data_IF_490479517622
#
_entry.id   IF_490479517622
#
_cell.length_a   1.000
_cell.length_b   1.000
_cell.length_c   1.000
_cell.angle_alpha   90.00
_cell.angle_beta   90.00
_cell.angle_gamma   90.00
#
_symmetry.space_group_name_H-M   'P 1'
#
loop_
_entity.id
_entity.type
_entity.pdbx_description
1 polymer ?
#
# COMPACT_ATOMS: atom_id res chain seq x y z
N UNK A 1 -19.28 33.05 -85.43
CA UNK A 1 -18.98 32.12 -85.24
C UNK A 1 -17.35 31.98 -85.47
N UNK A 2 -16.45 32.80 -83.89
CA UNK A 2 -14.97 32.79 -84.07
C UNK A 2 -14.97 32.83 -82.84
N UNK A 3 -13.95 31.99 -82.36
CA UNK A 3 -13.64 31.40 -80.29
C UNK A 3 -12.61 32.49 -80.63
N UNK A 4 -12.28 33.24 -79.69
CA UNK A 4 -11.19 33.61 -78.57
C UNK A 4 -10.64 33.27 -78.21
N UNK A 5 -9.12 32.39 -78.25
CA UNK A 5 -8.30 31.56 -77.00
C UNK A 5 -7.64 32.76 -76.61
N UNK A 6 -8.03 33.07 -75.15
CA UNK A 6 -7.18 33.73 -74.10
C UNK A 6 -6.21 33.17 -73.92
N UNK A 7 -4.93 33.98 -73.82
CA UNK A 7 -3.72 33.50 -73.12
C UNK A 7 -3.69 33.80 -71.45
N UNK A 8 -3.04 32.59 -70.81
CA UNK A 8 -2.58 32.95 -69.27
C UNK A 8 -1.06 33.37 -69.64
N UNK A 9 -0.82 34.41 -68.85
CA UNK A 9 0.74 34.76 -68.72
C UNK A 9 1.35 33.91 -68.14
N UNK A 10 2.46 33.69 -68.65
CA UNK A 10 3.70 32.59 -68.59
C UNK A 10 4.70 32.50 -67.19
N UNK A 11 4.43 34.45 -66.39
CA UNK A 11 4.55 34.90 -64.96
C UNK A 11 3.68 33.87 -63.56
N UNK A 12 2.47 33.66 -64.22
CA UNK A 12 1.71 33.36 -63.06
C UNK A 12 2.16 32.08 -62.91
N UNK A 13 1.74 31.29 -64.26
CA UNK A 13 2.63 29.17 -63.90
C UNK A 13 3.79 29.28 -63.00
N UNK A 14 4.87 30.15 -63.08
CA UNK A 14 6.26 30.07 -62.14
C UNK A 14 5.42 30.54 -60.80
N UNK A 15 5.05 31.03 -60.28
CA UNK A 15 4.56 31.79 -58.76
C UNK A 15 3.52 30.39 -58.45
N UNK A 16 3.05 29.40 -59.09
CA UNK A 16 1.81 28.88 -58.70
C UNK A 16 3.15 27.29 -58.54
N UNK A 17 3.70 27.06 -59.50
CA UNK A 17 4.92 25.68 -59.37
C UNK A 17 5.99 26.47 -57.94
N UNK A 18 6.52 28.10 -57.75
CA UNK A 18 7.23 28.24 -56.96
C UNK A 18 6.49 27.50 -55.57
N UNK A 19 5.17 28.02 -55.12
CA UNK A 19 4.42 28.09 -54.13
C UNK A 19 3.83 26.54 -53.84
N UNK A 20 3.96 25.69 -54.43
CA UNK A 20 3.60 24.48 -54.71
C UNK A 20 4.95 23.63 -53.90
N UNK A 21 6.24 23.69 -54.66
CA UNK A 21 7.32 23.37 -54.26
C UNK A 21 7.86 23.41 -52.70
N UNK A 22 7.32 24.80 -52.09
CA UNK A 22 7.93 25.18 -50.38
C UNK A 22 6.59 24.04 -49.56
N UNK A 23 5.19 23.87 -49.82
CA UNK A 23 4.52 22.63 -49.06
C UNK A 23 4.77 21.63 -48.96
N UNK A 24 5.59 20.80 -49.99
CA UNK A 24 6.26 19.58 -50.55
C UNK A 24 7.39 19.74 -49.82
N UNK A 25 8.45 20.37 -49.13
CA UNK A 25 9.63 20.53 -48.48
C UNK A 25 9.10 20.11 -47.21
N UNK A 26 8.22 20.92 -46.68
CA UNK A 26 7.66 21.01 -45.33
C UNK A 26 7.10 19.43 -44.48
N UNK A 27 6.64 18.61 -45.55
CA UNK A 27 6.14 17.61 -44.91
C UNK A 27 7.13 16.52 -44.44
N UNK A 28 8.00 16.64 -44.22
CA UNK A 28 8.72 15.58 -43.51
C UNK A 28 9.66 15.88 -42.45
N UNK A 29 9.71 16.79 -42.22
CA UNK A 29 10.89 17.19 -40.98
C UNK A 29 9.78 16.85 -39.43
N UNK A 30 8.25 16.56 -39.64
CA UNK A 30 7.79 16.11 -38.04
C UNK A 30 7.83 14.89 -37.70
N UNK A 31 7.76 14.01 -39.06
CA UNK A 31 8.22 12.63 -38.52
C UNK A 31 9.34 12.31 -38.38
N UNK A 32 10.74 12.81 -38.80
CA UNK A 32 11.81 12.78 -38.28
C UNK A 32 12.20 12.97 -37.06
N UNK A 33 11.36 14.40 -36.55
CA UNK A 33 11.98 14.68 -35.44
C UNK A 33 11.12 14.20 -33.99
N UNK A 34 9.98 13.32 -34.26
CA UNK A 34 9.12 12.49 -33.39
C UNK A 34 9.90 11.24 -33.06
N UNK A 35 10.55 10.33 -34.55
CA UNK A 35 11.35 9.40 -34.48
C UNK A 35 12.23 9.51 -33.59
N UNK A 36 13.09 10.80 -33.80
CA UNK A 36 14.30 10.92 -32.97
C UNK A 36 14.41 11.42 -31.82
N UNK A 37 12.96 12.37 -31.36
CA UNK A 37 13.14 12.73 -30.16
C UNK A 37 12.61 11.12 -29.19
N UNK A 38 11.93 10.42 -30.23
CA UNK A 38 11.11 8.65 -29.36
C UNK A 38 12.44 8.13 -29.73
N UNK A 39 13.79 7.82 -30.00
CA UNK A 39 14.79 7.41 -30.35
C UNK A 39 16.27 7.93 -28.95
N UNK A 40 15.95 9.26 -28.78
CA UNK A 40 16.42 10.31 -27.67
C UNK A 40 15.77 9.32 -26.08
N UNK A 41 14.68 9.58 -26.04
CA UNK A 41 13.89 9.18 -24.81
C UNK A 41 13.90 7.42 -24.88
N UNK A 42 14.51 6.61 -25.89
CA UNK A 42 14.66 5.39 -25.48
C UNK A 42 16.02 4.85 -25.62
N UNK A 43 16.92 5.72 -25.67
CA UNK A 43 18.26 5.56 -25.13
C UNK A 43 17.93 5.55 -23.50
N UNK A 44 18.44 3.80 -22.80
CA UNK A 44 18.47 3.86 -21.30
C UNK A 44 19.19 4.90 -20.28
N UNK A 45 17.74 6.42 -20.53
CA UNK A 45 18.91 7.23 -19.64
C UNK A 45 18.45 6.13 -17.95
N UNK A 46 20.50 6.36 -18.01
CA UNK A 46 20.47 5.47 -16.67
C UNK A 46 19.43 6.20 -15.54
N UNK A 47 18.57 5.01 -14.65
CA UNK A 47 18.73 5.38 -13.17
C UNK A 47 18.25 6.01 -11.96
N UNK A 48 18.37 7.38 -12.31
CA UNK A 48 19.45 8.51 -11.55
C UNK A 48 18.44 8.84 -10.00
N UNK A 49 17.19 8.15 -9.69
CA UNK A 49 16.57 8.21 -8.57
C UNK A 49 17.11 7.61 -7.79
N UNK A 50 17.30 8.45 -6.52
CA UNK A 50 17.74 7.74 -4.90
C UNK A 50 17.20 6.96 -4.26
N UNK A 51 17.96 5.93 -3.53
CA UNK A 51 17.84 4.86 -2.80
C UNK A 51 18.10 5.15 -1.10
N UNK A 52 17.98 5.55 -0.33
CA UNK A 52 18.41 5.37 0.94
C UNK A 52 18.20 4.64 2.08
N UNK A 53 18.81 4.24 2.90
CA UNK A 53 17.91 2.92 4.11
C UNK A 53 18.59 3.76 5.09
N UNK A 54 17.89 4.25 6.11
CA UNK A 54 18.10 4.13 7.13
C UNK A 54 17.27 3.36 8.76
N UNK A 55 18.38 2.40 9.04
CA UNK A 55 18.13 1.72 10.05
C UNK A 55 18.50 0.73 10.41
N UNK A 56 17.52 -0.13 11.08
CA UNK A 56 18.41 -1.92 11.27
C UNK A 56 18.07 -2.52 9.86
N UNK A 57 19.05 -3.70 9.65
CA UNK A 57 19.26 -4.47 8.83
C UNK A 57 17.57 -5.06 9.02
N UNK A 58 16.99 -5.41 7.77
CA UNK A 58 15.37 -6.60 7.88
C UNK A 58 15.57 -7.02 6.61
N UNK A 59 15.08 -8.76 7.07
CA UNK A 59 15.11 -9.68 6.00
C UNK A 59 14.13 -9.52 4.93
N UNK A 60 13.25 -8.92 4.68
CA UNK A 60 11.88 -8.98 3.72
C UNK A 60 10.87 -10.21 4.06
N UNK A 61 10.24 -10.42 2.94
CA UNK A 61 9.33 -12.14 3.01
C UNK A 61 10.12 -13.03 2.57
N UNK A 62 10.81 -13.43 1.89
CA UNK A 62 11.55 -14.66 1.51
C UNK A 62 11.98 -15.52 2.34
N UNK A 63 12.44 -15.00 3.32
CA UNK A 63 12.50 -16.21 4.51
C UNK A 63 11.50 -16.85 5.02
N UNK A 64 10.16 -16.32 5.04
CA UNK A 64 9.12 -17.22 5.51
C UNK A 64 8.88 -18.02 4.92
N UNK A 65 9.23 -17.82 3.11
CA UNK A 65 8.41 -18.88 2.38
C UNK A 65 9.32 -20.55 2.28
N UNK A 66 10.54 -20.31 3.07
CA UNK A 66 11.24 -21.54 3.32
C UNK A 66 11.43 -22.13 4.89
N UNK A 67 10.35 -21.97 5.21
CA UNK A 67 10.51 -22.37 6.58
C UNK A 67 9.39 -23.72 6.22
N UNK A 68 9.50 -24.81 7.11
CA UNK A 68 9.27 -26.22 6.48
C UNK A 68 7.78 -26.17 7.29
N UNK A 69 7.65 -25.48 8.55
CA UNK A 69 6.24 -25.14 8.75
C UNK A 69 5.84 -23.94 9.07
N UNK A 70 4.03 -24.15 9.21
CA UNK A 70 3.58 -22.91 8.69
C UNK A 70 3.34 -22.05 7.25
N UNK A 71 2.32 -20.77 7.17
CA UNK A 71 2.87 -20.73 6.05
C UNK A 71 3.31 -18.93 6.10
N UNK A 72 3.41 -18.13 4.80
CA UNK A 72 3.82 -17.04 4.83
C UNK A 72 2.48 -16.20 4.43
N UNK A 73 1.80 -15.10 5.40
CA UNK A 73 0.35 -14.76 5.08
C UNK A 73 0.74 -13.14 5.11
N UNK A 74 0.65 -12.49 3.76
CA UNK A 74 0.63 -10.65 3.69
C UNK A 74 -1.17 -10.37 3.57
N UNK A 75 -1.09 -9.09 4.38
CA UNK A 75 -2.00 -8.37 4.15
C UNK A 75 -2.18 -6.88 3.81
N UNK A 76 -2.75 -6.65 2.83
CA UNK A 76 -2.18 -5.39 2.24
C UNK A 76 -3.63 -4.21 2.29
N UNK A 77 -3.39 -2.70 3.22
CA UNK A 77 -4.22 -2.13 3.29
C UNK A 77 -4.27 -0.85 2.80
N UNK A 78 -5.03 -0.50 1.64
CA UNK A 78 -4.94 0.22 0.75
C UNK A 78 -4.71 2.41 1.81
N UNK A 79 -4.79 3.05 1.16
CA UNK A 79 -5.13 4.51 2.04
C UNK A 79 -5.92 5.31 1.17
N UNK A 80 -5.95 6.41 0.64
CA UNK A 80 -7.05 7.25 0.01
C UNK A 80 -7.14 6.51 -0.90
N UNK A 81 -8.68 7.32 -1.24
CA UNK A 81 -9.25 6.76 -2.88
C UNK A 81 -10.31 5.91 -2.54
N UNK A 82 -11.32 5.76 -3.64
CA UNK A 82 -12.29 4.99 -3.82
C UNK A 82 -11.52 3.44 -4.49
N UNK A 83 -11.15 2.42 -3.64
CA UNK A 83 -10.66 1.52 -4.46
C UNK A 83 -11.96 0.15 -4.55
N UNK A 84 -11.56 -0.74 -5.64
CA UNK A 84 -12.29 -1.98 -5.96
C UNK A 84 -11.17 -3.39 -5.68
N UNK A 85 -12.04 -4.18 -5.22
CA UNK A 85 -11.25 -5.56 -5.19
C UNK A 85 -10.41 -5.77 -6.23
N UNK A 86 -9.14 -5.91 -6.08
CA UNK A 86 -8.28 -6.17 -7.45
C UNK A 86 -6.97 -4.88 -7.25
N UNK A 87 -7.13 -3.99 -6.62
CA UNK A 87 -6.27 -2.88 -7.00
C UNK A 87 -4.88 -3.29 -6.44
N UNK A 88 -4.33 -4.29 -5.87
CA UNK A 88 -2.84 -4.69 -5.83
C UNK A 88 -2.77 -5.39 -6.60
N UNK A 89 -3.11 -6.03 -7.94
CA UNK A 89 -3.04 -6.93 -9.13
C UNK A 89 -1.35 -6.44 -9.60
N UNK A 90 -1.08 -5.42 -10.23
CA UNK A 90 0.37 -5.02 -10.31
C UNK A 90 1.56 -5.70 -9.52
N UNK A 91 1.46 -4.52 -8.34
CA UNK A 91 2.31 -4.68 -6.93
C UNK A 91 2.29 -6.67 -6.94
N UNK A 92 0.88 -7.23 -6.74
CA UNK A 92 1.10 -8.95 -6.39
C UNK A 92 2.35 -9.12 -7.53
N UNK A 93 1.51 -9.38 -8.98
CA UNK A 93 2.33 -10.01 -9.95
C UNK A 93 4.30 -9.55 -9.47
N UNK A 94 4.52 -8.08 -9.61
CA UNK A 94 5.69 -7.68 -9.04
C UNK A 94 6.46 -8.84 -8.42
N UNK A 95 5.91 -8.73 -7.00
CA UNK A 95 6.29 -9.39 -5.94
C UNK A 95 6.39 -11.05 -5.74
N UNK A 96 5.30 -11.77 -6.57
CA UNK A 96 5.42 -12.83 -6.88
C UNK A 96 6.74 -13.09 -7.67
N UNK A 97 7.18 -12.21 -8.73
CA UNK A 97 8.11 -12.15 -9.66
C UNK A 97 9.42 -12.47 -8.73
N UNK A 98 9.69 -11.09 -7.80
CA UNK A 98 10.83 -11.21 -7.05
C UNK A 98 10.80 -12.27 -6.03
N UNK A 99 9.69 -12.83 -5.46
CA UNK A 99 9.83 -14.08 -4.86
C UNK A 99 10.16 -15.49 -5.58
N UNK A 100 10.15 -15.39 -6.71
CA UNK A 100 10.11 -16.40 -7.64
C UNK A 100 9.01 -17.57 -7.45
N UNK A 101 8.00 -17.22 -7.19
CA UNK A 101 6.52 -17.61 -7.06
C UNK A 101 6.03 -17.70 -8.37
N UNK A 102 5.95 -18.55 -9.06
CA UNK A 102 5.67 -18.90 -10.26
C UNK A 102 3.99 -19.70 -11.03
N UNK A 103 3.23 -19.98 -9.50
CA UNK A 103 1.82 -20.41 -10.15
C UNK A 103 0.99 -19.38 -8.86
N UNK A 104 -0.32 -19.59 -9.45
CA UNK A 104 -1.27 -18.80 -9.07
C UNK A 104 -2.88 -19.85 -8.77
N UNK A 105 -3.59 -19.28 -7.57
CA UNK A 105 -4.38 -19.82 -7.50
C UNK A 105 -5.84 -19.57 -9.67
N UNK A 106 -6.74 -20.90 -9.35
CA UNK A 106 -7.29 -20.23 -10.97
C UNK A 106 -8.34 -18.73 -10.28
N UNK A 107 -8.89 -18.61 -9.46
CA UNK A 107 -9.29 -17.88 -8.72
C UNK A 107 -9.22 -16.82 -7.27
N UNK A 108 -9.25 -15.79 -7.14
CA UNK A 108 -9.48 -15.45 -6.31
C UNK A 108 -10.64 -15.55 -4.97
N UNK A 109 -10.32 -16.06 -3.98
CA UNK A 109 -11.66 -15.36 -2.86
C UNK A 109 -11.95 -14.61 -2.54
N UNK A 110 -13.23 -14.04 -2.28
CA UNK A 110 -13.41 -13.09 -1.60
C UNK A 110 -14.58 -13.05 -0.24
N UNK A 111 -14.37 -12.61 0.18
CA UNK A 111 -15.25 -12.38 1.37
C UNK A 111 -15.65 -11.32 1.65
N UNK A 112 -16.74 -11.14 1.83
CA UNK A 112 -17.59 -9.79 2.66
C UNK A 112 -17.14 -9.76 3.83
N UNK A 113 -16.35 -8.60 3.76
CA UNK A 113 -16.03 -8.37 6.05
C UNK A 113 -17.59 -7.88 6.34
N UNK A 114 -18.03 -8.48 7.42
CA UNK A 114 -19.40 -8.40 8.08
C UNK A 114 -18.59 -8.64 9.66
N UNK A 115 -19.01 -7.62 10.92
CA UNK A 115 -19.19 -8.22 12.34
C UNK A 115 -20.60 -7.86 13.07
N UNK A 116 -20.49 -9.21 14.02
CA UNK A 116 -21.21 -9.09 14.97
C UNK A 116 -22.13 -7.17 15.46
N UNK A 117 -20.51 -6.63 15.80
CA UNK A 117 -20.50 -5.46 16.17
C UNK A 117 -20.92 -3.91 15.36
N UNK A 118 -21.84 -4.87 14.16
CA UNK A 118 -21.83 -3.73 13.15
C UNK A 118 -22.91 -4.71 12.09
N UNK A 119 -24.04 -5.22 12.41
CA UNK A 119 -24.55 -6.13 11.79
C UNK A 119 -24.82 -5.99 10.30
N UNK A 120 -25.49 -4.59 10.05
CA UNK A 120 -25.95 -3.88 9.11
C UNK A 120 -25.31 -3.56 8.25
N UNK A 121 -23.93 -3.46 8.51
CA UNK A 121 -22.71 -2.38 7.99
C UNK A 121 -22.19 -3.44 7.02
N UNK A 122 -21.84 -3.27 5.96
CA UNK A 122 -20.99 -4.27 4.39
C UNK A 122 -19.59 -3.24 5.30
N UNK A 123 -18.60 -3.92 5.71
CA UNK A 123 -17.40 -3.34 5.92
C UNK A 123 -16.20 -3.59 5.17
N UNK A 124 -16.75 -3.89 3.64
CA UNK A 124 -15.64 -3.94 2.67
C UNK A 124 -15.59 -5.40 2.31
N UNK A 125 -14.48 -6.02 1.66
CA UNK A 125 -13.87 -6.96 1.01
C UNK A 125 -12.47 -7.61 1.08
N UNK A 126 -12.61 -8.84 1.39
CA UNK A 126 -11.02 -9.23 1.74
C UNK A 126 -10.99 -10.15 0.48
N UNK A 127 -9.90 -10.24 -0.40
CA UNK A 127 -9.65 -10.71 -1.48
C UNK A 127 -8.50 -11.07 -1.36
N UNK A 128 -8.14 -12.66 -1.27
CA UNK A 128 -7.52 -14.04 -1.04
C UNK A 128 -6.90 -14.60 -2.53
N UNK A 129 -5.87 -14.36 -2.26
CA UNK A 129 -4.57 -15.05 -3.50
C UNK A 129 -3.80 -16.02 -3.17
N UNK A 130 -3.71 -17.45 -3.69
CA UNK A 130 -2.50 -18.09 -2.72
C UNK A 130 -1.68 -17.88 -4.37
N UNK A 131 -0.43 -18.48 -3.76
CA UNK A 131 0.58 -18.15 -4.63
C UNK A 131 1.61 -18.93 -4.19
N UNK A 132 2.53 -19.86 -5.71
CA UNK A 132 3.26 -21.02 -5.29
C UNK A 132 4.37 -21.07 -5.60
N UNK A 133 5.22 -21.57 -5.80
CA UNK A 133 6.64 -22.07 -6.44
C UNK A 133 6.35 -23.59 -6.56
N UNK A 134 6.16 -24.35 -7.92
CA UNK A 134 5.95 -25.64 -8.09
C UNK A 134 7.44 -26.49 -7.79
N UNK A 135 8.55 -26.02 -8.23
CA UNK A 135 9.29 -26.74 -7.99
C UNK A 135 10.05 -26.94 -6.31
N UNK A 136 9.97 -26.00 -5.75
CA UNK A 136 10.66 -26.30 -4.34
C UNK A 136 9.10 -25.80 -3.19
N UNK A 137 7.66 -25.69 -3.70
CA UNK A 137 6.96 -26.00 -2.70
C UNK A 137 6.41 -24.40 -1.83
N UNK A 138 7.11 -24.02 -2.04
CA UNK A 138 6.95 -22.27 -1.01
C UNK A 138 5.86 -21.86 -1.74
N UNK A 139 5.05 -21.85 -0.31
CA UNK A 139 3.45 -21.06 -0.73
C UNK A 139 3.79 -19.65 0.13
N UNK A 140 2.55 -18.66 -0.12
CA UNK A 140 2.47 -17.25 0.04
C UNK A 140 0.97 -17.38 -0.42
N UNK A 141 0.39 -16.53 1.04
CA UNK A 141 -0.90 -16.48 0.34
C UNK A 141 -1.08 -15.09 0.78
N UNK A 142 -1.73 -14.57 -0.17
CA UNK A 142 -1.69 -12.51 0.21
C UNK A 142 -3.42 -11.92 0.07
N UNK A 143 -3.77 -11.28 1.11
CA UNK A 143 -5.17 -10.62 1.38
C UNK A 143 -4.91 -9.46 1.35
N UNK A 144 -6.03 -8.79 0.20
CA UNK A 144 -6.14 -7.50 0.09
C UNK A 144 -7.28 -6.81 0.65
N UNK A 145 -7.39 -6.23 1.68
CA UNK A 145 -8.58 -5.46 2.41
C UNK A 145 -8.78 -4.11 1.52
N UNK A 146 -10.23 -4.09 0.74
CA UNK A 146 -10.77 -2.87 0.69
C UNK A 146 -11.90 -2.58 1.22
N UNK A 147 -11.54 -1.30 2.77
CA UNK A 147 -12.36 -0.53 2.96
C UNK A 147 -13.18 0.25 2.76
N UNK A 148 -12.81 0.99 1.35
CA UNK A 148 -13.68 2.26 0.94
C UNK A 148 -15.31 2.14 0.88
N UNK A 149 -15.91 0.74 1.29
CA UNK A 149 -17.52 0.64 0.84
C UNK A 149 -18.29 1.67 1.78
N UNK A 150 -16.91 1.49 3.43
CA UNK A 150 -17.74 2.32 4.21
C UNK A 150 -17.90 3.95 4.17
N UNK A 151 -17.02 4.27 3.16
CA UNK A 151 -16.71 5.89 3.34
C UNK A 151 -17.45 6.22 2.06
N UNK A 152 -17.82 5.85 0.86
CA UNK A 152 -17.95 5.81 -0.55
C UNK A 152 -19.57 6.92 0.09
N UNK A 153 -20.89 6.35 1.05
CA UNK A 153 -21.50 7.03 1.64
C UNK A 153 -21.22 8.82 1.61
N UNK A 154 -20.40 8.93 2.77
CA UNK A 154 -19.98 9.85 2.61
C UNK A 154 -19.58 10.96 1.94
N UNK A 155 -18.63 10.03 1.01
CA UNK A 155 -17.94 10.83 0.15
C UNK A 155 -19.02 11.70 -1.12
N UNK A 156 -19.78 11.13 -1.21
CA UNK A 156 -21.36 11.80 -1.89
C UNK A 156 -21.64 12.84 -1.51
N UNK A 157 -21.21 13.30 -0.39
CA UNK A 157 -21.72 14.91 0.05
C UNK A 157 -20.78 15.92 -1.20
N UNK A 158 -19.41 15.41 -1.77
CA UNK A 158 -19.04 16.13 -2.76
C UNK A 158 -19.25 15.53 -4.48
N UNK A 159 -20.16 14.68 -4.17
CA UNK A 159 -20.46 14.53 -5.60
C UNK A 159 -21.26 15.40 -6.40
N UNK A 160 -21.82 16.53 -5.69
CA UNK A 160 -22.43 17.72 -6.79
C UNK A 160 -21.07 18.45 -7.66
N UNK A 161 -20.08 18.93 -6.97
CA UNK A 161 -18.66 19.66 -7.20
C UNK A 161 -18.09 18.48 -8.79
N UNK A 162 -18.15 17.34 -8.71
CA UNK A 162 -18.05 16.29 -9.94
C UNK A 162 -18.65 16.35 -11.10
N UNK A 163 -20.16 17.13 -10.95
CA UNK A 163 -20.93 17.09 -11.75
C UNK A 163 -21.54 18.93 -12.17
N UNK A 164 -22.37 18.66 -13.30
CA UNK A 164 -22.90 19.81 -13.90
C UNK A 164 -22.55 21.11 -13.87
N UNK A 165 -22.69 21.99 -12.81
CA UNK A 165 -22.28 23.18 -12.57
C UNK A 165 -21.37 23.35 -12.57
N UNK A 166 -20.38 22.77 -12.41
CA UNK A 166 -18.92 23.33 -12.04
C UNK A 166 -18.14 22.59 -13.14
N UNK A 167 -18.00 21.26 -13.58
CA UNK A 167 -17.22 20.44 -14.32
C UNK A 167 -16.60 20.64 -15.91
N UNK A 168 -17.89 21.26 -16.27
CA UNK A 168 -17.85 21.59 -17.49
C UNK A 168 -16.82 23.16 -17.89
N UNK A 169 -16.54 23.47 -16.89
CA UNK A 169 -16.30 25.10 -16.69
C UNK A 169 -14.56 24.88 -16.38
N UNK A 170 -14.19 23.76 -15.92
CA UNK A 170 -13.07 23.44 -15.48
C UNK A 170 -12.09 23.19 -16.87
N UNK A 171 -10.78 23.73 -16.77
CA UNK A 171 -9.50 23.03 -17.68
C UNK A 171 -9.53 21.57 -17.35
N UNK A 172 -9.10 21.54 -18.48
CA UNK A 172 -9.02 19.94 -18.45
C UNK A 172 -8.04 19.20 -17.40
N UNK A 173 -6.47 19.97 -16.79
CA UNK A 173 -5.68 19.63 -15.96
C UNK A 173 -6.22 19.89 -14.42
N UNK A 174 -7.60 20.64 -14.16
CA UNK A 174 -7.70 20.83 -12.87
C UNK A 174 -9.13 19.94 -13.31
N UNK A 175 -10.05 19.53 -13.67
CA UNK A 175 -11.03 18.71 -13.28
C UNK A 175 -10.44 17.81 -13.29
N UNK A 176 -9.27 16.56 -13.64
CA UNK A 176 -8.33 15.73 -13.29
C UNK A 176 -7.83 16.21 -11.54
N UNK A 177 -7.11 17.06 -11.01
CA UNK A 177 -7.07 16.99 -10.00
C UNK A 177 -8.09 17.38 -8.93
N UNK A 178 -9.50 18.31 -9.40
CA UNK A 178 -10.20 18.30 -8.48
C UNK A 178 -10.72 16.66 -8.44
N UNK A 179 -10.97 16.05 -9.48
CA UNK A 179 -12.39 14.54 -9.14
C UNK A 179 -10.94 13.84 -8.14
N UNK A 180 -9.49 13.39 -8.36
CA UNK A 180 -8.90 12.98 -7.36
C UNK A 180 -8.60 14.03 -5.97
N UNK A 181 -8.97 15.19 -6.00
CA UNK A 181 -8.90 15.40 -4.46
C UNK A 181 -10.40 15.73 -3.87
N UNK A 182 -11.30 15.20 -4.21
CA UNK A 182 -12.62 15.17 -4.24
C UNK A 182 -12.85 13.34 -3.71
N UNK A 183 -11.79 12.85 -4.39
CA UNK A 183 -12.14 11.54 -3.86
C UNK A 183 -11.33 11.07 -2.76
N UNK A 184 -9.87 11.61 -2.66
CA UNK A 184 -8.81 11.10 -1.94
C UNK A 184 -8.80 12.32 -0.40
N UNK A 185 -9.38 13.31 -0.61
CA UNK A 185 -8.78 14.52 0.47
C UNK A 185 -9.96 14.53 1.45
N UNK A 186 -11.06 13.79 0.97
CA UNK A 186 -12.11 13.40 2.22
C UNK A 186 -11.82 12.52 3.49
N UNK A 187 -11.03 11.54 2.76
CA UNK A 187 -10.72 9.95 3.77
C UNK A 187 -9.89 10.37 4.82
N UNK A 188 -9.17 11.03 4.94
CA UNK A 188 -8.08 11.55 6.66
C UNK A 188 -9.26 12.39 7.26
N UNK A 189 -10.19 12.81 7.08
CA UNK A 189 -11.43 13.42 7.45
C UNK A 189 -12.51 12.87 8.00
N UNK A 190 -12.85 11.74 7.04
CA UNK A 190 -13.70 10.61 7.46
C UNK A 190 -13.10 9.73 8.27
N UNK A 191 -11.78 9.68 8.05
CA UNK A 191 -11.52 8.54 9.19
C UNK A 191 -10.79 9.09 10.71
N UNK A 192 -10.94 10.36 10.62
CA UNK A 192 -11.35 11.12 12.33
C UNK A 192 -12.83 10.62 12.84
N UNK A 193 -13.65 10.83 12.12
CA UNK A 193 -15.04 10.46 12.24
C UNK A 193 -15.49 9.59 12.60
N UNK A 194 -16.66 9.49 12.60
CA UNK A 194 -17.45 7.78 13.04
C UNK A 194 -17.11 6.79 12.20
N UNK A 195 -16.13 6.68 11.02
CA UNK A 195 -16.14 5.61 10.23
C UNK A 195 -14.94 5.26 10.79
N UNK A 196 -14.31 5.62 11.79
CA UNK A 196 -13.01 5.24 12.20
C UNK A 196 -12.84 3.89 12.65
N UNK A 197 -13.98 3.23 13.43
CA UNK A 197 -14.31 2.29 14.74
C UNK A 197 -14.59 1.01 13.26
N UNK A 198 -15.22 1.04 12.79
CA UNK A 198 -15.68 0.48 11.32
C UNK A 198 -14.46 -0.09 10.34
N UNK A 199 -13.85 1.38 10.15
CA UNK A 199 -12.57 0.70 9.39
C UNK A 199 -11.61 -0.23 10.10
N UNK A 200 -11.64 0.65 11.70
CA UNK A 200 -10.84 -0.79 12.50
C UNK A 200 -11.09 -1.70 12.54
N UNK A 201 -12.34 -1.76 12.49
CA UNK A 201 -12.89 -3.28 12.88
C UNK A 201 -12.90 -4.28 11.59
N UNK A 202 -12.93 -3.57 9.95
CA UNK A 202 -12.56 -4.36 8.86
C UNK A 202 -11.43 -4.91 8.86
N UNK A 203 -10.10 -3.66 9.32
CA UNK A 203 -8.55 -4.39 9.63
C UNK A 203 -8.73 -5.56 10.93
N UNK A 204 -8.86 -5.48 12.13
CA UNK A 204 -9.21 -6.92 13.05
C UNK A 204 -9.99 -8.30 12.37
N UNK A 205 -10.50 -8.08 11.60
CA UNK A 205 -11.64 -8.91 10.89
C UNK A 205 -10.76 -9.60 10.01
N UNK A 206 -10.37 -8.77 8.85
CA UNK A 206 -9.08 -9.17 7.76
C UNK A 206 -8.31 -9.92 8.46
N UNK A 207 -7.68 -9.54 9.60
CA UNK A 207 -6.16 -10.32 10.54
C UNK A 207 -6.51 -11.70 11.02
N UNK A 208 -8.07 -11.69 11.52
CA UNK A 208 -8.61 -12.50 12.31
C UNK A 208 -9.04 -13.91 11.39
N UNK A 209 -9.16 -13.42 9.96
CA UNK A 209 -9.38 -14.31 8.58
C UNK A 209 -8.22 -14.87 8.08
N UNK A 210 -7.27 -14.14 8.62
CA UNK A 210 -5.58 -15.17 7.77
C UNK A 210 -5.24 -15.70 9.23
N UNK A 211 -5.34 -15.42 10.32
CA UNK A 211 -5.01 -16.27 11.28
C UNK A 211 -6.12 -17.70 11.48
N UNK A 212 -7.37 -17.83 11.07
CA UNK A 212 -8.39 -18.94 11.50
C UNK A 212 -8.07 -19.94 10.20
N UNK A 213 -7.93 -19.45 9.00
CA UNK A 213 -7.95 -20.86 8.02
C UNK A 213 -7.07 -20.45 6.96
N UNK A 214 -6.43 -22.16 6.78
CA UNK A 214 -5.93 -22.75 5.90
C UNK A 214 -6.44 -22.13 4.50
N UNK A 215 -5.87 -21.76 3.07
CA UNK A 215 -6.04 -21.88 2.14
C UNK A 215 -7.39 -22.86 1.61
N UNK A 216 -7.30 -23.88 2.05
CA UNK A 216 -8.19 -25.08 1.67
C UNK A 216 -9.68 -25.02 2.55
N UNK A 217 -9.68 -23.87 3.61
CA UNK A 217 -10.98 -23.56 4.40
C UNK A 217 -11.35 -22.22 4.07
N UNK A 218 -11.13 -21.63 3.37
CA UNK A 218 -11.59 -20.14 3.25
C UNK A 218 -12.45 -20.72 2.27
N UNK A 219 -13.89 -20.06 2.36
CA UNK A 219 -14.68 -20.28 1.68
C UNK A 219 -14.64 -19.25 0.13
N UNK A 220 -14.96 -20.06 -1.05
CA UNK A 220 -14.72 -19.21 -2.48
C UNK A 220 -15.40 -17.66 -2.30
N UNK A 221 -16.37 -17.47 -1.41
CA UNK A 221 -16.94 -16.44 -1.08
C UNK A 221 -18.25 -16.28 -0.11
N UNK A 222 -18.70 -15.05 -0.27
CA UNK A 222 -19.68 -15.06 0.84
C UNK A 222 -19.75 -13.96 1.99
N UNK A 223 -20.71 -13.64 2.77
CA UNK A 223 -20.51 -12.51 4.45
C UNK A 223 -20.71 -13.56 5.60
N UNK A 224 -19.31 -13.84 5.81
CA UNK A 224 -18.64 -14.77 6.95
C UNK A 224 -17.82 -13.28 7.79
N UNK A 225 -18.61 -13.49 8.82
CA UNK A 225 -17.86 -12.93 10.05
C UNK A 225 -16.66 -13.63 10.86
N UNK A 226 -15.69 -13.25 10.95
CA UNK A 226 -14.62 -14.07 12.17
C UNK A 226 -15.02 -13.77 13.47
N UNK A 227 -15.74 -14.72 14.08
CA UNK A 227 -15.86 -14.55 15.67
C UNK A 227 -15.42 -15.04 16.53
N UNK A 228 -13.97 -14.80 16.20
CA UNK A 228 -12.67 -14.99 16.73
C UNK A 228 -11.88 -16.07 16.77
N UNK A 229 -10.99 -16.91 17.74
CA UNK A 229 -9.82 -17.30 17.44
C UNK A 229 -9.72 -18.50 18.32
N UNK A 230 -10.14 -19.52 18.46
CA UNK A 230 -10.37 -20.76 19.53
C UNK A 230 -9.35 -21.82 19.36
N UNK A 231 -9.24 -22.57 20.65
CA UNK A 231 -8.05 -23.86 20.45
C UNK A 231 -8.46 -24.66 20.72
N UNK A 232 -9.84 -25.23 20.50
CA UNK A 232 -11.35 -26.21 20.02
C UNK A 232 -10.58 -27.36 19.33
N UNK A 233 -10.07 -26.59 18.03
CA UNK A 233 -9.41 -27.37 16.68
C UNK A 233 -7.54 -27.66 16.65
N UNK A 234 -7.47 -27.06 18.16
CA UNK A 234 -6.08 -26.51 17.63
C UNK A 234 -5.31 -26.02 16.97
N UNK A 235 -6.05 -25.45 15.72
CA UNK A 235 -5.78 -25.15 14.30
C UNK A 235 -5.29 -23.82 14.55
N UNK A 236 -6.60 -23.18 15.09
CA UNK A 236 -6.01 -21.52 15.31
C UNK A 236 -5.19 -20.99 16.03
N UNK A 237 -4.42 -21.82 16.85
CA UNK A 237 -3.46 -21.87 18.04
C UNK A 237 -1.79 -22.31 17.37
N UNK A 238 -2.06 -23.54 16.56
CA UNK A 238 -0.77 -24.20 15.30
C UNK A 238 -0.56 -22.44 14.31
N UNK A 239 -1.68 -22.29 13.59
CA UNK A 239 -1.89 -20.72 12.92
C UNK A 239 -1.10 -19.82 13.23
N UNK A 240 -1.38 -19.67 14.21
CA UNK A 240 -0.76 -18.06 15.36
C UNK A 240 0.49 -18.77 15.57
N UNK A 241 0.74 -20.12 16.00
CA UNK A 241 2.55 -19.99 16.32
C UNK A 241 3.29 -20.05 15.20
N UNK A 242 2.80 -20.94 14.05
CA UNK A 242 3.74 -21.19 12.96
C UNK A 242 3.84 -20.50 12.08
N UNK A 243 2.62 -19.71 11.55
CA UNK A 243 2.34 -18.53 10.29
C UNK A 243 3.40 -17.15 10.63
N UNK A 244 3.57 -16.72 9.72
CA UNK A 244 4.20 -15.67 9.64
C UNK A 244 3.33 -14.58 8.75
N UNK A 245 2.64 -13.38 10.18
CA UNK A 245 1.95 -12.28 9.75
C UNK A 245 2.67 -10.89 9.45
N UNK A 246 2.57 -10.65 8.03
CA UNK A 246 2.88 -9.26 7.34
C UNK A 246 1.88 -8.71 6.74
N UNK A 247 2.24 -7.30 6.97
CA UNK A 247 1.23 -6.25 6.84
C UNK A 247 2.10 -5.08 5.59
N UNK A 248 1.46 -4.80 4.85
CA UNK A 248 1.91 -3.95 3.75
C UNK A 248 0.86 -2.97 3.60
N UNK A 249 0.96 -1.49 3.68
CA UNK A 249 0.23 -0.66 4.00
C UNK A 249 0.29 1.02 2.92
N UNK A 250 -0.83 1.20 2.37
CA UNK A 250 -0.37 2.24 1.19
C UNK A 250 -0.79 4.06 2.04
N UNK A 251 0.09 5.25 2.42
CA UNK A 251 -0.46 6.05 2.79
C UNK A 251 -1.62 6.14 3.76
N UNK A 252 -2.70 6.76 4.04
CA UNK A 252 -3.91 6.58 5.08
C UNK A 252 -3.73 5.00 5.88
N UNK A 253 -3.65 3.88 4.77
CA UNK A 253 -3.56 2.76 5.40
C UNK A 253 -2.57 2.52 6.19
N UNK A 254 -1.35 3.48 6.42
CA UNK A 254 -0.23 2.82 7.62
C UNK A 254 -1.13 3.44 8.98
N UNK A 255 -1.65 4.25 9.11
CA UNK A 255 -2.50 5.04 10.01
C UNK A 255 -3.25 3.86 10.57
N UNK A 256 -4.52 3.35 9.48
CA UNK A 256 -5.39 2.08 9.94
C UNK A 256 -4.65 0.93 10.25
N UNK A 257 -3.48 0.55 9.91
CA UNK A 257 -2.89 -0.83 10.03
C UNK A 257 -2.09 -0.58 11.74
N UNK A 258 -1.89 0.67 12.56
CA UNK A 258 -1.29 0.89 13.15
C UNK A 258 -2.60 0.90 14.53
N UNK A 259 -3.56 1.43 13.67
CA UNK A 259 -4.67 1.95 15.18
C UNK A 259 -5.50 0.09 15.38
N UNK A 260 -5.88 -0.80 13.65
CA UNK A 260 -5.97 -1.63 13.78
C UNK A 260 -5.44 -2.52 14.86
N UNK A 261 -3.87 -2.64 15.08
CA UNK A 261 -2.97 -3.16 16.05
C UNK A 261 -3.55 -2.97 17.65
N UNK A 262 -3.73 -1.96 17.52
CA UNK A 262 -3.48 -0.86 18.91
C UNK A 262 -5.04 -0.86 19.56
N UNK A 263 -5.71 -0.93 18.67
CA UNK A 263 -7.10 -1.78 19.06
C UNK A 263 -7.12 -3.06 19.73
N UNK A 264 -6.64 -4.24 18.57
CA UNK A 264 -6.59 -5.17 19.55
C UNK A 264 -5.57 -5.27 20.47
N UNK A 265 -4.72 -4.73 21.03
CA UNK A 265 -3.90 -4.13 22.30
C UNK A 265 -4.98 -3.75 23.01
N UNK A 266 -5.78 -2.81 23.39
CA UNK A 266 -6.69 -2.43 24.42
C UNK A 266 -8.07 -3.34 24.64
N UNK A 267 -8.43 -4.50 23.14
CA UNK A 267 -9.62 -5.77 23.31
C UNK A 267 -8.60 -6.61 23.97
N UNK A 268 -7.78 -7.34 23.58
CA UNK A 268 -7.31 -8.69 24.30
C UNK A 268 -7.77 -8.84 25.38
N UNK A 269 -6.68 -7.91 26.46
CA UNK A 269 -7.50 -8.53 27.90
C UNK A 269 -8.42 -7.75 29.02
N UNK A 270 -9.65 -7.26 27.52
CA UNK A 270 -11.05 -6.91 28.39
C UNK A 270 -11.75 -7.52 27.38
N UNK A 271 -11.69 -8.74 26.79
CA UNK A 271 -12.53 -9.61 26.10
C UNK A 271 -13.83 -9.59 26.39
N UNK A 272 -13.99 -9.28 27.76
CA UNK A 272 -15.78 -9.61 28.34
C UNK A 272 -16.58 -7.92 27.38
N UNK A 273 -15.54 -6.66 27.45
CA UNK A 273 -16.03 -5.92 26.80
C UNK A 273 -16.58 -5.49 25.14
N UNK A 274 -16.08 -6.67 24.65
CA UNK A 274 -16.03 -7.59 23.06
C UNK A 274 -17.86 -8.31 23.21
N UNK A 275 -18.42 -7.66 24.12
CA UNK A 275 -19.99 -8.64 23.70
C UNK A 275 -20.20 -7.60 22.65
N UNK A 276 -21.04 -9.05 21.46
CA UNK A 276 -21.42 -8.21 20.07
C UNK A 276 -23.52 -8.79 20.38
N UNK A 277 -23.78 -8.01 20.51
CA UNK A 277 -25.16 -8.54 21.06
C UNK A 277 -25.42 -9.22 21.58
N UNK A 278 -26.91 -9.68 22.28
CA UNK A 278 -27.17 -10.51 23.31
C UNK A 278 -27.39 -11.94 23.01
N UNK A 279 -25.87 -12.61 23.36
CA UNK A 279 -25.56 -14.11 22.55
C UNK A 279 -24.55 -14.46 21.67
N UNK A 280 -23.56 -13.28 20.81
CA UNK A 280 -22.68 -13.94 20.11
C UNK A 280 -21.58 -13.46 20.87
N UNK A 281 -20.75 -14.38 21.19
CA UNK A 281 -19.12 -14.76 21.63
C UNK A 281 -18.26 -14.08 20.60
N UNK A 282 -17.39 -13.27 20.66
CA UNK A 282 -16.63 -12.99 20.36
C UNK A 282 -14.85 -12.95 20.90
N UNK A 283 -14.09 -13.62 20.87
CA UNK A 283 -13.54 -13.87 21.75
C UNK A 283 -11.85 -14.64 21.08
N UNK A 284 -10.74 -14.66 21.58
CA UNK A 284 -9.78 -15.04 21.27
C UNK A 284 -9.17 -16.08 22.45
N UNK A 285 -8.91 -17.16 22.51
CA UNK A 285 -8.09 -18.07 23.69
C UNK A 285 -7.17 -17.41 24.02
N UNK A 286 -6.65 -17.42 25.32
CA UNK A 286 -5.72 -17.73 25.88
C UNK A 286 -4.33 -18.01 25.57
N UNK A 287 -4.40 -19.66 24.71
CA UNK A 287 -2.99 -20.05 24.17
C UNK A 287 -2.97 -19.25 23.05
N UNK A 288 -4.07 -18.61 22.21
CA UNK A 288 -3.78 -18.14 20.50
C UNK A 288 -3.31 -16.27 21.03
N UNK A 289 -3.44 -16.14 22.45
CA UNK A 289 -3.32 -14.70 22.66
C UNK A 289 -1.66 -14.87 23.27
N UNK A 290 -1.40 -15.86 24.52
CA UNK A 290 0.16 -16.24 24.03
C UNK A 290 1.20 -16.37 22.76
N UNK A 291 0.59 -17.07 22.09
CA UNK A 291 1.28 -17.34 20.65
C UNK A 291 1.34 -15.75 19.90
N UNK A 292 0.72 -14.77 19.84
CA UNK A 292 0.67 -13.59 19.69
C UNK A 292 1.84 -12.81 20.05
N UNK A 293 1.66 -12.96 21.31
CA UNK A 293 2.63 -12.30 22.42
C UNK A 293 4.20 -12.73 21.55
N UNK A 294 4.65 -13.51 21.12
CA UNK A 294 5.85 -14.32 20.67
C UNK A 294 6.03 -13.91 19.22
N UNK A 295 5.10 -13.19 18.54
CA UNK A 295 5.28 -12.76 17.30
C UNK A 295 5.76 -11.70 17.05
N UNK A 296 6.79 -11.15 16.10
CA UNK A 296 7.50 -10.48 15.40
C UNK A 296 6.48 -10.03 13.87
N UNK A 297 5.60 -9.02 14.03
CA UNK A 297 5.10 -8.67 12.73
C UNK A 297 5.48 -7.31 12.09
N UNK A 298 6.03 -7.55 10.54
CA UNK A 298 6.98 -6.62 10.14
C UNK A 298 6.03 -6.18 9.13
N UNK A 299 5.35 -4.54 9.44
CA UNK A 299 5.22 -3.78 8.46
C UNK A 299 5.63 -2.58 7.66
N UNK A 300 5.37 -3.37 6.09
CA UNK A 300 5.44 -2.38 5.16
C UNK A 300 5.00 -1.07 4.98
N UNK A 301 5.10 0.12 4.87
CA UNK A 301 4.27 1.15 4.76
C UNK A 301 5.05 2.22 3.61
N UNK A 302 4.07 2.09 2.47
CA UNK A 302 4.50 2.64 1.09
C UNK A 302 4.11 3.74 1.68
N UNK A 303 4.66 5.02 0.69
CA UNK A 303 3.87 6.47 1.67
C UNK A 303 3.89 6.75 3.06
N UNK A 304 4.60 6.16 3.37
CA UNK A 304 3.90 6.42 4.80
C UNK A 304 3.48 8.14 5.85
N UNK A 305 2.74 8.21 6.12
CA UNK A 305 1.42 9.52 6.56
C UNK A 305 1.91 9.31 8.44
N UNK A 306 2.09 8.30 9.11
CA UNK A 306 1.92 8.34 10.29
C UNK A 306 2.29 9.35 11.46
N UNK A 307 3.25 10.47 10.93
CA UNK A 307 3.82 11.49 11.57
C UNK A 307 2.25 12.78 11.21
N UNK A 308 1.84 12.92 9.80
CA UNK A 308 1.08 13.99 9.83
C UNK A 308 -0.74 13.56 10.25
N UNK A 309 -0.67 11.58 10.17
CA UNK A 309 -2.20 11.50 10.89
C UNK A 309 -1.91 11.22 12.23
N UNK A 310 -1.13 11.26 12.95
CA UNK A 310 -1.06 11.62 14.15
C UNK A 310 -1.73 13.06 14.68
N UNK A 311 -1.35 14.28 13.88
CA UNK A 311 -2.11 15.43 14.68
C UNK A 311 -3.22 15.38 14.78
N UNK A 312 -3.61 16.17 15.92
CA UNK A 312 -4.68 16.33 16.51
C UNK A 312 -5.29 15.06 16.98
N UNK A 313 -4.96 14.45 17.59
CA UNK A 313 -5.55 12.73 17.86
C UNK A 313 -4.86 12.80 19.56
N UNK A 314 -6.02 12.16 20.58
CA UNK A 314 -5.27 11.73 21.80
C UNK A 314 -4.27 10.72 21.03
N UNK A 315 -3.00 10.64 22.48
CA UNK A 315 -2.23 9.52 22.42
C UNK A 315 -2.61 8.11 22.63
N UNK A 316 -2.43 6.98 22.38
CA UNK A 316 -2.78 5.52 22.54
C UNK A 316 -2.78 5.69 24.39
N UNK A 317 -3.47 4.56 24.64
CA UNK A 317 -3.82 4.12 26.07
C UNK A 317 -2.31 3.97 26.76
N UNK A 318 -1.20 3.13 26.10
CA UNK A 318 0.14 2.73 27.09
C UNK A 318 1.12 3.63 26.07
N UNK A 319 1.61 4.84 26.49
CA UNK A 319 2.76 5.22 25.79
C UNK A 319 3.78 5.76 26.83
N UNK A 320 5.16 5.95 25.89
CA UNK A 320 6.46 5.84 27.07
C UNK A 320 6.85 4.78 28.14
N UNK A 321 6.15 3.69 27.19
CA UNK A 321 6.46 2.39 27.98
C UNK A 321 7.12 0.92 27.42
N UNK A 322 8.05 1.81 27.02
CA UNK A 322 8.79 0.40 25.72
C UNK A 322 9.66 -0.07 26.80
N UNK A 323 10.47 0.16 27.35
CA UNK A 323 11.78 -1.00 28.16
C UNK A 323 10.23 -1.79 28.72
N UNK A 324 9.21 -1.72 29.55
CA UNK A 324 8.58 -2.07 30.29
C UNK A 324 8.26 -3.36 29.64
N UNK A 325 7.11 -3.31 28.73
CA UNK A 325 6.15 -4.21 27.91
C UNK A 325 7.39 -4.83 27.03
N UNK A 326 8.12 -4.26 26.64
CA UNK A 326 9.22 -4.74 24.85
C UNK A 326 10.56 -5.67 25.49
N UNK A 327 10.99 -5.19 27.08
CA UNK A 327 11.97 -5.66 27.25
C UNK A 327 11.89 -7.45 28.13
N UNK A 328 12.58 -8.06 28.47
CA UNK A 328 12.27 -9.84 28.62
C UNK A 328 12.40 -9.16 30.60
N UNK A 329 12.86 -8.80 30.96
CA UNK A 329 13.04 -8.34 32.31
C UNK A 329 12.07 -7.19 32.27
N UNK A 330 11.02 -6.46 31.82
CA UNK A 330 9.99 -5.54 32.23
C UNK A 330 9.28 -5.98 32.93
N UNK A 331 8.69 -5.57 33.75
CA UNK A 331 7.39 -5.80 34.85
C UNK A 331 6.68 -6.07 34.05
N UNK A 332 5.76 -5.78 32.63
CA UNK A 332 4.67 -5.85 32.09
C UNK A 332 5.21 -6.63 30.52
N UNK A 333 6.36 -6.80 30.60
CA UNK A 333 6.71 -7.70 29.68
C UNK A 333 5.70 -9.13 29.01
N UNK A 334 4.48 -9.40 29.79
CA UNK A 334 3.93 -10.49 29.48
C UNK A 334 2.32 -10.11 29.28
N UNK A 335 2.19 -8.49 29.03
CA UNK A 335 0.97 -7.55 28.87
C UNK A 335 1.12 -7.37 27.43
N UNK A 336 2.59 -7.11 26.87
CA UNK A 336 2.54 -7.03 25.26
C UNK A 336 1.53 -7.76 24.52
N UNK A 337 1.48 -6.77 23.13
CA UNK A 337 0.70 -7.66 21.85
C UNK A 337 1.39 -8.64 20.87
N UNK A 338 2.85 -8.05 21.09
CA UNK A 338 3.46 -8.97 20.00
C UNK A 338 5.19 -8.73 20.46
N UNK A 339 5.99 -9.43 20.55
CA UNK A 339 7.59 -9.00 20.77
C UNK A 339 8.09 -8.16 19.72
N UNK A 340 7.61 -8.18 18.65
CA UNK A 340 8.19 -6.40 18.29
C UNK A 340 7.55 -6.20 16.72
N UNK A 341 6.93 -4.99 16.85
CA UNK A 341 6.37 -4.69 15.30
C UNK A 341 7.11 -3.79 14.85
N UNK A 342 8.10 -4.02 13.81
CA UNK A 342 8.98 -4.19 12.23
C UNK A 342 8.74 -3.37 11.47
N UNK A 343 8.62 -1.76 11.77
CA UNK A 343 7.88 -0.75 10.92
C UNK A 343 8.84 -0.48 9.82
N UNK A 344 8.73 -0.52 8.86
CA UNK A 344 9.68 -0.30 7.55
C UNK A 344 8.94 0.86 6.81
N UNK A 345 9.57 2.15 7.00
CA UNK A 345 8.27 3.43 6.20
C UNK A 345 9.49 3.68 5.54
N UNK A 346 8.46 3.59 4.19
CA UNK A 346 8.71 4.02 2.70
C UNK A 346 8.34 5.59 2.36
N UNK A 347 9.38 6.65 1.97
CA UNK A 347 9.12 7.73 2.20
C UNK A 347 9.96 8.38 0.96
N UNK A 348 9.28 9.15 -0.14
CA UNK A 348 9.87 9.91 -0.90
C UNK A 348 9.85 11.26 -0.70
N UNK A 349 11.23 11.92 -0.45
CA UNK A 349 11.00 13.39 -0.51
C UNK A 349 9.76 14.33 -1.38
N UNK A 350 10.09 14.20 -2.58
CA UNK A 350 8.97 14.65 -3.28
C UNK A 350 7.51 14.30 -3.33
N UNK A 351 7.39 13.11 -2.33
CA UNK A 351 5.77 13.13 -2.02
C UNK A 351 5.64 14.30 -1.03
N UNK A 352 4.47 15.11 -1.54
CA UNK A 352 4.35 15.84 -0.40
C UNK A 352 3.70 15.33 0.78
N UNK A 353 2.65 14.27 0.62
CA UNK A 353 2.25 13.70 2.20
C UNK A 353 2.98 12.40 2.28
N UNK A 354 4.46 11.61 2.00
CA UNK A 354 4.92 11.17 2.64
C UNK A 354 5.94 11.84 3.74
N UNK A 355 6.44 10.97 4.83
CA UNK A 355 7.35 10.97 6.06
C UNK A 355 7.55 10.12 6.49
N UNK A 356 9.29 10.24 7.02
CA UNK A 356 10.05 9.48 7.54
C UNK A 356 9.37 9.55 9.20
N UNK A 357 9.49 8.67 10.00
CA UNK A 357 9.43 8.57 11.17
C UNK A 357 10.60 9.43 11.88
N UNK A 358 10.42 10.44 12.96
CA UNK A 358 11.41 10.56 13.49
C UNK A 358 11.61 10.08 14.73
N UNK A 359 12.99 10.39 15.42
CA UNK A 359 13.43 10.02 16.64
C UNK A 359 12.26 10.65 17.72
N UNK A 360 12.27 9.86 18.85
CA UNK A 360 10.89 9.77 20.14
C UNK A 360 9.24 9.47 19.54
N UNK A 361 9.36 9.47 18.37
CA UNK A 361 8.02 9.20 17.50
C UNK A 361 7.49 7.75 18.17
N UNK A 362 7.80 6.56 18.74
CA UNK A 362 7.40 5.35 18.82
C UNK A 362 6.91 5.23 20.24
N UNK A 363 8.53 6.11 21.09
CA UNK A 363 7.54 6.50 22.33
C UNK A 363 6.70 7.12 22.78
N UNK A 364 6.47 8.10 22.10
CA UNK A 364 5.42 9.16 22.80
C UNK A 364 3.58 8.59 21.43
N UNK A 365 3.79 8.53 20.38
CA UNK A 365 2.68 8.11 19.75
C UNK A 365 2.36 6.82 19.04
N UNK A 366 3.09 5.92 19.32
CA UNK A 366 2.88 4.55 19.61
C UNK A 366 2.63 3.96 20.46
N UNK A 367 1.73 2.64 20.90
CA UNK A 367 1.47 2.20 21.87
C UNK A 367 2.55 1.15 22.22
N UNK A 368 2.64 1.04 23.38
CA UNK A 368 4.10 0.72 24.29
C UNK A 368 3.92 -1.06 23.95
N UNK A 369 2.93 -1.42 23.71
CA UNK A 369 2.19 -2.88 24.30
C UNK A 369 2.70 -3.61 22.79
N UNK A 370 3.29 -2.63 21.55
CA UNK A 370 2.78 -2.89 20.46
C UNK A 370 5.01 -3.54 19.83
N UNK A 371 5.58 -2.88 20.98
CA UNK A 371 7.11 -3.03 20.74
C UNK A 371 7.21 -2.42 19.38
N UNK A 372 7.39 -1.39 18.89
CA UNK A 372 7.50 -0.90 17.80
C UNK A 372 9.21 -0.75 17.53
N UNK A 373 9.66 -1.44 16.44
CA UNK A 373 11.04 -0.71 16.10
C UNK A 373 10.97 -0.31 14.50
N UNK A 374 12.13 0.71 14.19
CA UNK A 374 11.31 2.14 12.96
C UNK A 374 12.65 1.30 12.18
N UNK A 375 12.66 1.33 11.04
CA UNK A 375 13.45 1.79 9.73
C UNK A 375 12.86 2.55 8.58
N UNK A 376 13.24 3.50 8.53
CA UNK A 376 13.21 4.78 7.11
C UNK A 376 13.60 3.93 6.29
N UNK A 377 12.96 4.40 5.09
CA UNK A 377 13.78 4.32 3.66
C UNK A 377 12.86 5.45 3.27
N UNK A 378 14.08 5.94 2.57
CA UNK A 378 14.20 6.96 1.73
C UNK A 378 14.47 6.96 0.19
N UNK A 379 13.07 6.60 -0.13
CA UNK A 379 13.20 6.44 -1.88
C UNK A 379 12.87 7.51 -2.70
N UNK A 380 12.96 7.57 -3.64
CA UNK A 380 12.43 8.46 -4.91
C UNK A 380 11.66 7.65 -5.98
N UNK A 381 10.54 7.79 -5.57
CA UNK A 381 9.77 7.03 -6.88
C UNK A 381 9.86 7.48 -7.86
N UNK A 382 9.35 9.12 -7.43
CA UNK A 382 9.33 9.77 -9.25
C UNK A 382 10.84 10.21 -9.63
N UNK A 383 10.36 10.01 -10.79
CA UNK A 383 11.98 10.87 -11.85
C UNK A 383 11.91 11.67 -11.55
N UNK A 384 12.97 12.87 -11.33
CA UNK A 384 13.35 14.06 -11.64
C UNK A 384 13.35 14.96 -13.31
N UNK A 385 12.49 15.47 -13.43
CA UNK A 385 12.96 16.35 -14.81
C UNK A 385 13.60 17.89 -14.83
N UNK A 386 14.45 18.22 -15.78
CA UNK A 386 15.07 19.03 -15.85
C UNK A 386 14.13 19.29 -17.42
N UNK A 387 13.32 20.59 -17.21
CA UNK A 387 12.59 21.36 -18.14
C UNK A 387 12.14 23.01 -18.21
N UNK A 388 12.39 23.53 -19.52
CA UNK A 388 12.20 24.88 -19.01
C UNK A 388 13.29 26.01 -18.70
N UNK A 389 14.45 25.45 -18.19
CA UNK A 389 15.33 26.29 -17.53
C UNK A 389 15.31 26.10 -15.75
N UNK A 390 14.45 25.00 -15.41
CA UNK A 390 14.01 24.83 -13.82
C UNK A 390 14.86 23.17 -14.05
N UNK A 391 15.59 22.89 -12.95
CA UNK A 391 16.55 22.06 -12.80
C UNK A 391 15.13 21.26 -11.67
N UNK A 392 14.99 20.40 -11.89
CA UNK A 392 14.82 18.75 -10.00
C UNK A 392 13.22 18.90 -10.17
N UNK A 393 12.78 19.18 -11.65
CA UNK A 393 11.02 19.06 -11.15
C UNK A 393 10.80 17.50 -10.66
N UNK A 394 9.94 17.51 -9.90
CA UNK A 394 9.26 15.96 -9.65
C UNK A 394 8.11 15.87 -9.56
N UNK A 395 7.15 14.92 -10.41
CA UNK A 395 5.74 14.85 -10.51
C UNK A 395 5.08 14.40 -9.06
N UNK A 396 4.49 15.16 -7.76
CA UNK A 396 4.30 14.81 -6.70
C UNK A 396 3.24 14.01 -6.37
N UNK A 397 2.09 13.85 -7.31
CA UNK A 397 1.69 12.54 -7.82
C UNK A 397 2.10 11.20 -8.06
N UNK A 398 2.68 11.60 -8.76
CA UNK A 398 3.48 9.96 -9.24
C UNK A 398 4.06 9.63 -7.63
N UNK A 399 4.79 10.85 -7.11
CA UNK A 399 5.76 10.22 -5.74
C UNK A 399 4.70 9.81 -4.86
N UNK A 400 3.74 10.29 -4.72
CA UNK A 400 2.87 9.58 -3.82
C UNK A 400 1.88 8.01 -3.80
N UNK A 401 1.86 8.04 -5.24
CA UNK A 401 0.79 6.58 -5.79
C UNK A 401 2.52 6.03 -6.46
N UNK A 402 2.98 5.83 -6.57
CA UNK A 402 3.80 4.94 -7.54
C UNK A 402 4.45 3.75 -6.90
N UNK A 403 4.77 3.72 -5.38
CA UNK A 403 5.87 2.92 -4.55
C UNK A 403 5.29 1.62 -4.65
N UNK A 404 3.90 0.75 -4.65
CA UNK A 404 3.80 -0.07 -5.34
C UNK A 404 4.09 -0.60 -6.91
N UNK A 405 4.01 0.10 -7.68
CA UNK A 405 5.29 -0.30 -8.74
C UNK A 405 6.80 0.17 -9.12
N UNK A 406 7.04 0.44 -8.25
CA UNK A 406 8.60 0.66 -8.17
C UNK A 406 9.39 -1.01 -7.74
N UNK A 407 10.19 -1.54 -8.53
CA UNK A 407 10.63 -2.52 -9.02
C UNK A 407 11.62 -2.90 -7.39
N UNK A 408 12.36 -1.35 -6.43
CA UNK A 408 13.21 -1.31 -5.93
C UNK A 408 12.23 -1.79 -4.40
N UNK A 409 11.39 -0.81 -4.60
CA UNK A 409 10.53 -1.12 -3.06
C UNK A 409 9.85 -2.76 -2.98
N UNK A 410 9.39 -3.41 -3.89
CA UNK A 410 9.35 -4.58 -4.22
C UNK A 410 10.34 -5.40 -3.48
N UNK A 411 11.22 -5.14 -4.62
CA UNK A 411 12.66 -6.02 -3.88
C UNK A 411 13.19 -5.91 -2.43
N UNK A 412 13.12 -4.88 -1.89
CA UNK A 412 12.71 -4.37 -0.09
C UNK A 412 12.11 -5.07 0.59
N UNK A 413 10.73 -4.99 -0.22
CA UNK A 413 9.58 -5.61 0.48
C UNK A 413 10.06 -7.23 0.41
N UNK A 414 10.66 -8.02 -0.66
CA UNK A 414 10.78 -9.15 -1.04
C UNK A 414 11.81 -9.56 0.16
N UNK A 415 12.83 -8.85 -0.30
CA UNK A 415 14.50 -9.74 0.13
C UNK A 415 15.25 -8.71 1.07
N UNK A 416 14.57 -7.51 1.82
CA UNK A 416 14.87 -6.94 2.52
C UNK A 416 16.35 -6.02 2.28
N UNK A 417 17.30 -5.99 3.02
CA UNK A 417 18.23 -5.18 2.86
C UNK A 417 19.37 -5.62 4.49
N UNK A 418 20.79 -5.45 3.95
CA UNK A 418 21.76 -5.43 4.91
C UNK A 418 21.57 -7.05 5.43
N UNK A 419 21.60 -8.08 4.71
CA UNK A 419 21.29 -9.84 4.70
C UNK A 419 22.33 -10.23 3.65
N UNK A 420 22.05 -11.63 3.45
CA UNK A 420 22.57 -11.99 2.37
C UNK A 420 21.85 -12.46 1.39
N UNK A 421 20.32 -12.67 1.70
CA UNK A 421 19.28 -12.44 0.51
C UNK A 421 19.35 -10.80 0.39
N UNK A 422 20.00 -10.10 -0.03
CA UNK A 422 19.35 -8.78 -0.26
C UNK A 422 19.39 -8.97 -1.95
N UNK A 423 18.34 -8.45 -2.50
CA UNK A 423 18.81 -8.52 -4.11
C UNK A 423 19.56 -7.57 -4.77
N UNK A 424 20.14 -7.94 -5.86
CA UNK A 424 21.58 -7.62 -6.81
C UNK A 424 20.77 -5.95 -7.08
N UNK A 425 19.71 -5.95 -7.40
CA UNK A 425 18.64 -4.55 -7.58
C UNK A 425 19.25 -3.68 -6.87
N UNK A 426 18.98 -3.89 -4.94
CA UNK A 426 19.07 -3.16 -4.06
C UNK A 426 20.41 -2.85 -3.71
N UNK A 427 21.10 -3.82 -3.64
CA UNK A 427 22.93 -3.56 -3.72
C UNK A 427 23.31 -2.60 -4.63
N UNK A 428 23.01 -2.87 -5.61
CA UNK A 428 23.75 -1.55 -6.84
C UNK A 428 22.94 -0.04 -6.23
N UNK A 429 21.44 0.11 -6.22
CA UNK A 429 20.95 1.23 -6.11
C UNK A 429 20.65 1.79 -5.07
N UNK A 430 20.80 1.13 -3.64
CA UNK A 430 20.46 1.96 -2.74
C UNK A 430 21.34 2.14 -1.62
N UNK A 431 21.90 2.75 -0.70
CA UNK A 431 22.79 3.17 0.44
C UNK A 431 21.98 2.80 1.43
N UNK A 432 22.87 1.57 2.20
CA UNK A 432 22.68 1.60 3.35
C UNK A 432 23.24 1.55 4.39
N UNK A 433 22.64 2.50 5.40
CA UNK A 433 23.24 2.97 6.98
C UNK A 433 22.64 2.30 7.73
N UNK A 434 23.31 1.38 8.83
CA UNK A 434 22.96 0.94 9.61
C UNK A 434 23.14 1.80 10.85
N UNK A 435 22.02 1.63 11.31
CA UNK A 435 21.74 2.73 13.04
C UNK A 435 22.19 1.66 13.87
N UNK A 436 22.89 2.13 15.17
CA UNK A 436 23.28 1.19 16.57
C UNK A 436 22.55 2.17 17.75
N UNK A 437 22.01 1.21 18.02
CA UNK A 437 21.15 1.95 19.65
C UNK A 437 22.25 1.75 20.95
#
# INVERSE_FOLDING_TARGET
MMTRADYLPIKILWLISFLLISIFLSGCASISKGVTAAILEKSESADTRLCQVWGQPFSGIEPGLAKKQGKTKVLMVHGVGDHIPGFTTQFLGKLAKELDLNVRSGAPKNITITTPLFPDMNLGNLRIVRLLNEKNGKEFIFYELTWSEITREEKKLLAFDNSGEYEFRRATMNSMLKKFSNDTGPDPLIYLGKSRVPIQAAFAQSFCWMVKHDWKNIPESGKHPCLGLDDATDTDTYNMINDDYIFISHSLGSRITIDGMQRIAGMLPNQEKIRAAENIKIGVSEKVIQALRNKRIPIFMLSNQLPMLQLGRELPEVTGQIAEYCEPEGPNYQQRLVSETSIIAFSDPNDLLSYGIPPGFSEKYLDSRLCPRITNVNINVAKTIDAFGISGLANPMYAHVGYDTDDRIVALIARGIGNPNTSPLITQKCEFTKTVE
#
